data_IF_562877659200
#
_entry.id   IF_562877659200
#
_cell.length_a   1.000
_cell.length_b   1.000
_cell.length_c   1.000
_cell.angle_alpha   90.00
_cell.angle_beta   90.00
_cell.angle_gamma   90.00
#
_symmetry.space_group_name_H-M   'P 1'
#
loop_
_entity.id
_entity.type
_entity.pdbx_description
1 polymer ?
#
# COMPACT_ATOMS: atom_id res chain seq x y z
N UNK A 1 20.49 -1.31 5.27
CA UNK A 1 18.78 -1.94 5.91
C UNK A 1 19.39 -3.09 5.08
N UNK A 2 18.21 -4.28 5.83
CA UNK A 2 18.01 -5.02 4.99
C UNK A 2 15.98 -5.33 5.42
N UNK A 3 15.87 -5.33 3.99
CA UNK A 3 14.37 -5.45 3.76
C UNK A 3 13.76 -7.09 3.89
N UNK A 4 12.84 -7.32 4.54
CA UNK A 4 12.16 -8.24 3.94
C UNK A 4 11.06 -8.72 3.22
N UNK A 5 11.07 -8.82 2.30
CA UNK A 5 10.10 -8.43 1.04
C UNK A 5 9.69 -10.22 1.03
N UNK A 6 8.14 -10.19 1.56
CA UNK A 6 6.97 -10.85 1.27
C UNK A 6 6.62 -11.83 0.07
N UNK A 7 6.46 -12.00 -0.52
CA UNK A 7 5.57 -12.05 -1.88
C UNK A 7 6.49 -11.83 -2.94
N UNK A 8 7.91 -11.96 -2.98
CA UNK A 8 8.69 -11.39 -3.89
C UNK A 8 8.23 -11.37 -5.23
N UNK A 9 8.11 -12.28 -5.93
CA UNK A 9 7.73 -12.86 -7.20
C UNK A 9 6.58 -12.56 -8.12
N UNK A 10 5.60 -11.74 -6.92
CA UNK A 10 4.40 -10.91 -7.81
C UNK A 10 5.07 -9.72 -8.18
N UNK A 11 3.84 -9.12 -9.57
CA UNK A 11 3.99 -7.77 -10.32
C UNK A 11 4.22 -6.84 -8.86
N UNK A 12 3.63 -6.67 -7.92
CA UNK A 12 4.04 -5.66 -6.96
C UNK A 12 5.27 -6.11 -6.31
N UNK A 13 5.44 -7.29 -5.85
CA UNK A 13 7.06 -7.19 -5.11
C UNK A 13 8.23 -7.12 -6.08
N UNK A 14 8.36 -7.36 -7.59
CA UNK A 14 9.00 -6.89 -7.93
C UNK A 14 9.07 -5.73 -8.11
N UNK A 15 8.16 -4.89 -8.36
CA UNK A 15 8.21 -3.38 -8.09
C UNK A 15 8.99 -3.07 -6.77
N UNK A 16 8.55 -3.75 -5.63
CA UNK A 16 9.41 -2.83 -4.62
C UNK A 16 10.69 -3.61 -4.51
N UNK A 17 11.07 -4.91 -5.11
CA UNK A 17 12.30 -4.99 -5.17
C UNK A 17 13.48 -4.12 -5.89
N UNK A 18 13.01 -3.24 -7.17
CA UNK A 18 13.31 -2.40 -7.53
C UNK A 18 13.57 -1.39 -6.63
N UNK A 19 12.42 -0.66 -6.00
CA UNK A 19 12.29 0.63 -5.22
C UNK A 19 13.38 0.05 -4.39
N UNK A 20 13.71 -0.78 -3.75
CA UNK A 20 13.91 -0.97 -2.22
C UNK A 20 15.85 -0.45 -2.52
N UNK A 21 15.92 -1.84 -3.88
CA UNK A 21 17.75 -1.79 -4.26
C UNK A 21 18.08 -0.21 -4.93
N UNK A 22 16.91 0.49 -5.24
CA UNK A 22 17.30 1.82 -5.83
C UNK A 22 17.60 3.18 -4.88
N UNK A 23 17.15 2.66 -3.76
CA UNK A 23 16.97 3.30 -2.34
C UNK A 23 18.38 2.68 -1.89
N UNK A 24 19.38 1.48 -2.45
CA UNK A 24 20.49 1.27 -1.52
C UNK A 24 20.57 0.25 -0.37
N UNK A 25 19.44 -0.42 -0.12
CA UNK A 25 19.25 -1.10 0.86
C UNK A 25 19.63 -2.64 -0.05
N UNK A 26 19.38 -3.93 1.12
CA UNK A 26 19.52 -4.68 0.68
C UNK A 26 17.99 -6.08 0.96
N UNK A 27 17.91 -6.50 -0.23
CA UNK A 27 16.53 -7.43 -0.22
C UNK A 27 16.35 -8.69 0.23
N UNK A 28 16.37 -9.13 1.02
CA UNK A 28 15.79 -10.67 1.78
C UNK A 28 14.59 -11.05 1.09
N UNK A 29 14.19 -12.34 -0.12
CA UNK A 29 13.24 -13.01 -0.40
C UNK A 29 12.38 -13.79 0.13
N UNK A 30 11.21 -13.42 -0.26
CA UNK A 30 10.19 -14.56 0.52
C UNK A 30 9.17 -14.74 -0.20
N UNK A 31 8.98 -15.78 -1.17
CA UNK A 31 7.88 -16.16 -1.83
C UNK A 31 7.74 -17.75 -1.40
N UNK A 32 6.09 -18.41 -2.35
CA UNK A 32 5.90 -19.71 -2.51
C UNK A 32 6.60 -20.50 -3.43
N UNK A 33 7.73 -19.76 -4.13
CA UNK A 33 8.41 -20.58 -4.73
C UNK A 33 10.06 -20.70 -4.50
N UNK A 34 10.27 -19.81 -3.41
CA UNK A 34 11.78 -19.72 -2.58
C UNK A 34 11.79 -19.68 -1.56
N UNK A 35 11.21 -20.27 -0.37
CA UNK A 35 10.89 -20.19 0.94
C UNK A 35 12.07 -20.11 2.03
N UNK A 36 12.41 -19.22 2.55
CA UNK A 36 13.52 -18.82 3.40
C UNK A 36 12.87 -18.59 4.58
N UNK A 37 13.81 -19.46 5.69
CA UNK A 37 13.33 -19.35 6.93
C UNK A 37 14.36 -17.74 7.18
N UNK A 38 13.88 -16.79 7.49
CA UNK A 38 14.23 -15.97 8.50
C UNK A 38 13.87 -15.80 9.69
N UNK A 39 15.29 -15.39 10.59
CA UNK A 39 14.91 -14.70 12.34
C UNK A 39 15.29 -13.77 12.26
N UNK A 40 14.42 -12.72 13.38
CA UNK A 40 14.30 -11.55 13.82
C UNK A 40 15.92 -10.23 13.50
N UNK A 41 16.75 -11.11 13.48
CA UNK A 41 17.91 -10.70 13.32
C UNK A 41 18.68 -10.85 11.65
N UNK A 42 18.05 -11.01 10.89
CA UNK A 42 18.32 -11.15 9.10
C UNK A 42 18.00 -9.49 9.03
N UNK A 43 16.21 -9.23 9.09
CA UNK A 43 16.09 -7.76 8.91
C UNK A 43 16.05 -7.04 9.82
N UNK A 44 15.98 -5.91 9.46
CA UNK A 44 15.49 -4.51 9.98
C UNK A 44 13.90 -4.06 10.30
N UNK A 45 13.26 -4.42 8.99
CA UNK A 45 11.89 -4.35 8.59
C UNK A 45 11.35 -5.38 7.63
N UNK A 46 9.66 -5.05 7.50
CA UNK A 46 9.21 -6.33 6.78
C UNK A 46 8.25 -5.14 5.50
N UNK A 47 8.43 -5.93 4.26
CA UNK A 47 7.41 -5.46 2.99
C UNK A 47 6.40 -6.54 2.98
N UNK A 48 4.90 -6.37 3.15
CA UNK A 48 4.43 -7.37 2.79
C UNK A 48 3.67 -7.14 1.25
N UNK A 49 3.89 -7.96 0.37
CA UNK A 49 3.39 -7.96 -0.71
C UNK A 49 2.82 -8.87 -1.49
N UNK A 50 1.74 -10.16 -0.86
CA UNK A 50 1.25 -11.50 -0.84
C UNK A 50 0.11 -10.68 -1.40
N UNK A 51 -0.93 -12.14 -1.97
CA UNK A 51 -1.88 -12.16 -2.14
C UNK A 51 -3.14 -11.26 -1.10
N UNK A 52 -3.93 -10.60 -1.04
CA UNK A 52 -4.85 -10.24 0.26
C UNK A 52 -5.35 -11.28 0.88
N UNK A 53 -5.63 -12.59 0.38
CA UNK A 53 -6.30 -13.58 1.70
C UNK A 53 -5.42 -13.56 2.10
N UNK A 54 -3.81 -13.61 2.26
CA UNK A 54 -2.66 -14.31 3.13
C UNK A 54 -2.33 -13.06 3.98
N UNK A 55 -2.62 -12.14 3.44
CA UNK A 55 -1.90 -10.59 4.70
C UNK A 55 -1.68 -11.07 5.83
N UNK A 56 -3.27 -11.24 6.54
CA UNK A 56 -3.28 -11.59 7.96
C UNK A 56 -2.56 -12.36 8.45
N UNK A 57 -2.49 -13.82 7.98
CA UNK A 57 -1.34 -14.82 8.59
C UNK A 57 0.43 -14.12 8.29
N UNK A 58 0.64 -13.39 7.25
CA UNK A 58 1.57 -12.90 7.13
C UNK A 58 2.00 -12.30 8.31
N UNK A 59 1.28 -10.79 8.18
CA UNK A 59 1.22 -10.12 9.41
C UNK A 59 1.73 -10.80 11.01
N UNK A 60 0.78 -11.80 10.92
CA UNK A 60 1.26 -12.36 12.59
C UNK A 60 2.42 -13.02 12.52
N UNK A 61 2.74 -13.73 11.23
CA UNK A 61 3.71 -14.46 11.74
C UNK A 61 5.11 -13.54 11.64
N UNK A 62 5.24 -12.42 11.40
CA UNK A 62 6.59 -11.48 11.29
C UNK A 62 6.07 -10.82 12.45
N UNK A 63 4.94 -10.42 12.91
CA UNK A 63 4.64 -9.35 14.18
C UNK A 63 5.50 -9.66 15.32
N UNK A 64 5.26 -11.10 15.58
CA UNK A 64 6.53 -11.35 16.46
C UNK A 64 7.81 -11.17 16.88
N UNK A 65 8.21 -10.43 16.13
CA UNK A 65 9.90 -10.01 15.87
C UNK A 65 9.71 -8.46 16.46
N UNK A 66 8.54 -7.78 16.08
CA UNK A 66 9.05 -6.39 16.59
C UNK A 66 9.10 -5.50 15.83
N UNK A 67 9.31 -6.04 14.59
CA UNK A 67 10.18 -5.25 13.56
C UNK A 67 8.80 -4.25 12.73
N UNK A 68 9.08 -3.10 11.95
CA UNK A 68 8.33 -2.45 11.30
C UNK A 68 7.15 -2.77 10.03
N UNK A 69 6.17 -3.36 9.67
CA UNK A 69 5.63 -4.05 8.79
C UNK A 69 4.73 -2.78 8.26
N UNK A 70 5.41 -3.03 6.62
CA UNK A 70 4.55 -2.57 5.44
C UNK A 70 3.89 -3.31 4.95
N UNK A 71 2.46 -3.18 5.05
CA UNK A 71 1.74 -4.51 4.20
C UNK A 71 0.82 -3.75 2.88
N UNK A 72 0.50 -4.65 1.65
CA UNK A 72 0.32 -4.13 0.61
C UNK A 72 -1.32 -3.45 0.91
N UNK A 73 -2.00 -2.44 -0.08
CA UNK A 73 -3.59 -2.68 0.35
C UNK A 73 -4.53 -3.38 -0.33
N UNK A 74 -5.38 -3.98 -0.04
CA UNK A 74 -6.33 -3.07 1.22
C UNK A 74 -5.52 -4.06 2.09
N UNK A 75 -5.02 -3.78 3.21
CA UNK A 75 -4.88 -4.72 4.43
C UNK A 75 -5.28 -5.89 4.55
N UNK A 76 -6.63 -5.83 4.89
CA UNK A 76 -7.36 -6.90 4.72
C UNK A 76 -8.96 -7.05 4.20
N UNK A 77 -9.60 -8.17 3.79
CA UNK A 77 -10.61 -8.60 2.95
C UNK A 77 -11.69 -7.73 3.72
N UNK A 78 -11.71 -7.67 5.07
CA UNK A 78 -12.86 -7.58 5.82
C UNK A 78 -12.37 -6.65 6.59
N UNK A 79 -13.83 -5.91 7.39
CA UNK A 79 -13.33 -5.02 8.44
C UNK A 79 -12.94 -5.58 9.79
N UNK A 80 -12.85 -6.99 9.66
CA UNK A 80 -12.08 -7.17 11.03
C UNK A 80 -10.50 -7.47 11.16
N UNK A 81 -10.00 -6.21 12.43
CA UNK A 81 -8.83 -5.74 12.41
C UNK A 81 -8.58 -6.12 13.95
N UNK A 82 -9.20 -7.26 14.78
CA UNK A 82 -9.04 -7.43 16.02
C UNK A 82 -7.75 -8.23 15.86
N UNK A 83 -7.70 -8.66 15.76
CA UNK A 83 -6.11 -10.14 15.96
C UNK A 83 -4.91 -8.95 15.06
N UNK A 84 -5.25 -7.99 14.72
CA UNK A 84 -4.11 -7.06 14.28
C UNK A 84 -3.83 -5.94 14.39
N UNK A 85 -4.73 -5.29 15.49
CA UNK A 85 -5.05 -3.74 15.82
C UNK A 85 -4.09 -3.70 17.06
N UNK A 86 -3.35 -4.61 18.00
CA UNK A 86 -2.38 -4.22 18.21
C UNK A 86 -1.30 -4.27 18.33
N UNK A 87 -0.83 -4.85 16.85
CA UNK A 87 0.73 -4.98 16.42
C UNK A 87 1.29 -3.75 16.12
N UNK A 88 2.03 -3.66 17.08
CA UNK A 88 2.96 -2.45 16.75
C UNK A 88 3.63 -2.51 15.53
N UNK A 89 3.76 -1.00 15.08
CA UNK A 89 4.60 -0.62 13.50
C UNK A 89 4.07 -1.11 12.69
N UNK A 90 2.74 -1.69 12.32
CA UNK A 90 2.14 -2.28 10.98
C UNK A 90 1.63 -0.55 10.27
N UNK A 91 2.37 -1.04 9.60
CA UNK A 91 1.42 -0.10 8.57
C UNK A 91 0.79 -0.60 7.17
N UNK A 92 0.10 0.12 6.19
CA UNK A 92 -0.61 0.26 4.90
C UNK A 92 0.18 1.32 4.32
N UNK A 93 0.60 0.31 2.74
CA UNK A 93 0.55 0.90 1.45
C UNK A 93 -0.31 2.21 1.36
N UNK A 94 0.35 3.23 0.92
CA UNK A 94 -0.62 4.47 0.97
C UNK A 94 0.45 5.72 0.12
N UNK A 95 0.99 5.29 -1.26
CA UNK A 95 1.16 5.73 -2.22
C UNK A 95 0.52 7.24 -2.93
N UNK A 96 -0.94 6.95 -2.86
CA UNK A 96 -1.82 8.05 -3.18
C UNK A 96 -0.99 9.18 -2.26
N UNK A 97 -1.15 9.16 -0.87
CA UNK A 97 -1.26 10.25 0.21
C UNK A 97 0.10 10.93 -0.51
N UNK A 98 0.77 10.25 -1.00
CA UNK A 98 2.35 11.21 -1.28
C UNK A 98 2.03 12.26 -2.74
N UNK A 99 1.15 11.79 -3.46
CA UNK A 99 0.80 12.71 -4.84
C UNK A 99 -0.34 13.49 -4.82
N UNK A 100 -1.38 13.19 -3.86
CA UNK A 100 -2.92 13.80 -3.48
C UNK A 100 -3.32 14.63 -2.04
N UNK A 101 -2.70 15.82 -2.54
CA UNK A 101 -3.44 16.91 -1.10
C UNK A 101 -4.13 16.40 -0.16
N UNK A 102 -4.29 16.86 0.99
CA UNK A 102 -5.58 16.33 1.99
C UNK A 102 -6.65 17.17 1.90
N UNK A 103 -7.77 17.06 1.41
CA UNK A 103 -8.91 18.26 1.41
C UNK A 103 -8.93 18.70 -0.14
N UNK A 104 -8.16 17.84 -1.12
CA UNK A 104 -8.35 17.37 -2.40
C UNK A 104 -9.91 16.74 -2.85
N UNK A 105 -10.69 17.78 -4.01
CA UNK A 105 -11.51 17.17 -4.45
C UNK A 105 -11.08 15.82 -5.88
N UNK A 106 -11.03 14.67 -5.57
CA UNK A 106 -10.55 13.53 -7.03
C UNK A 106 -11.95 13.63 -7.89
N UNK A 107 -10.90 13.63 -8.77
CA UNK A 107 -11.73 12.90 -9.91
C UNK A 107 -10.64 11.43 -10.63
N UNK A 108 -11.52 10.82 -10.88
CA UNK A 108 -10.58 9.21 -11.10
C UNK A 108 -11.31 8.20 -12.42
N UNK A 109 -10.56 8.17 -13.53
CA UNK A 109 -11.01 7.56 -14.13
C UNK A 109 -10.08 6.51 -14.68
N UNK A 110 -10.11 5.18 -14.63
CA UNK A 110 -9.16 3.81 -14.57
C UNK A 110 -10.05 2.84 -15.71
N UNK A 111 -8.66 2.30 -16.14
CA UNK A 111 -8.84 0.89 -17.28
C UNK A 111 -9.92 -0.28 -15.99
N UNK A 112 -11.04 -0.89 -16.27
CA UNK A 112 -11.57 -1.52 -15.71
C UNK A 112 -10.82 -3.13 -16.36
N UNK A 113 -10.33 -4.14 -14.91
CA UNK A 113 -9.39 -4.49 -15.17
C UNK A 113 -10.15 -6.21 -14.40
N UNK A 114 -11.66 -5.92 -13.69
CA UNK A 114 -12.42 -6.37 -12.93
C UNK A 114 -12.44 -6.49 -11.56
N UNK A 115 -13.59 -6.92 -11.29
CA UNK A 115 -14.06 -6.47 -9.70
C UNK A 115 -13.14 -6.26 -8.66
N UNK A 116 -11.88 -7.43 -8.65
CA UNK A 116 -10.68 -7.23 -7.90
C UNK A 116 -10.14 -6.00 -7.93
N UNK A 117 -10.30 -5.08 -9.10
CA UNK A 117 -8.96 -3.81 -9.83
C UNK A 117 -9.64 -2.71 -9.22
N UNK A 118 -11.10 -2.70 -8.68
CA UNK A 118 -11.86 -2.07 -7.97
C UNK A 118 -11.42 -1.53 -6.54
N UNK A 119 -11.31 -2.57 -6.10
CA UNK A 119 -10.71 -2.20 -4.26
C UNK A 119 -9.51 -1.79 -4.49
N UNK A 120 -8.63 -2.42 -5.21
CA UNK A 120 -6.68 -2.58 -5.44
C UNK A 120 -6.16 -1.20 -5.80
N UNK A 121 -7.53 -0.22 -7.08
CA UNK A 121 -6.82 0.84 -7.17
C UNK A 121 -7.74 2.44 -6.75
N UNK A 122 -8.87 1.87 -6.22
CA UNK A 122 -9.93 3.03 -5.71
C UNK A 122 -9.92 3.09 -4.05
N UNK A 123 -9.80 2.64 -3.54
CA UNK A 123 -9.91 2.42 -2.20
C UNK A 123 -9.21 3.71 -1.54
N UNK A 124 -7.66 4.12 -1.69
CA UNK A 124 -6.82 5.37 -1.46
C UNK A 124 -7.42 6.37 -1.56
N UNK A 125 -7.46 6.53 -2.96
CA UNK A 125 -8.37 8.27 -3.82
C UNK A 125 -9.78 8.20 -3.16
N UNK A 126 -10.73 6.85 -2.27
CA UNK A 126 -12.48 7.26 -1.96
C UNK A 126 -11.49 7.27 -0.32
N UNK A 127 -10.85 6.99 0.08
CA UNK A 127 -10.26 7.54 1.68
C UNK A 127 -9.82 8.66 2.09
N UNK A 128 -9.11 9.20 0.55
CA UNK A 128 -8.59 10.60 0.43
C UNK A 128 -9.59 11.47 0.51
N UNK A 129 -10.33 11.18 -0.81
CA UNK A 129 -12.09 12.02 -1.16
C UNK A 129 -13.42 10.76 -1.04
N UNK A 130 -14.19 10.83 -0.22
CA UNK A 130 -15.36 10.25 0.22
C UNK A 130 -16.49 10.36 -1.07
N UNK A 131 -15.63 11.81 -1.68
CA UNK A 131 -17.13 12.29 -2.74
C UNK A 131 -16.33 12.32 -3.94
N UNK A 132 -14.79 11.49 -3.94
CA UNK A 132 -14.50 11.05 -5.36
C UNK A 132 -15.23 10.80 -6.56
N UNK A 133 -15.10 11.55 -8.35
CA UNK A 133 -16.10 11.07 -9.11
C UNK A 133 -14.99 10.27 -9.36
N UNK A 134 -15.58 9.07 -9.21
CA UNK A 134 -14.94 7.60 -10.02
C UNK A 134 -15.73 7.24 -11.60
N UNK A 135 -14.70 7.17 -12.28
CA UNK A 135 -15.18 6.54 -14.00
C UNK A 135 -14.97 5.65 -14.22
N UNK A 136 -15.49 4.37 -14.85
CA UNK A 136 -14.64 3.09 -15.40
C UNK A 136 -14.85 3.16 -16.99
N UNK A 137 -14.09 4.44 -17.73
CA UNK A 137 -14.18 4.65 -18.89
C UNK A 137 -12.68 3.97 -19.40
N UNK A 138 -12.75 2.46 -20.00
CA UNK A 138 -11.60 2.34 -20.61
C UNK A 138 -11.40 2.58 -22.16
N UNK A 139 -10.40 3.13 -22.06
CA UNK A 139 -9.00 2.78 -21.71
C UNK A 139 -8.11 3.89 -20.92
N UNK A 140 -8.63 4.61 -20.63
CA UNK A 140 -8.26 5.88 -20.02
C UNK A 140 -7.73 5.60 -18.46
N UNK A 141 -6.44 5.94 -18.21
CA UNK A 141 -5.88 6.19 -16.99
C UNK A 141 -6.10 8.22 -16.96
N UNK A 142 -6.77 8.62 -16.11
CA UNK A 142 -6.66 9.69 -15.46
C UNK A 142 -6.96 9.94 -14.24
N UNK A 143 -5.68 10.21 -13.04
CA UNK A 143 -5.91 10.98 -12.14
C UNK A 143 -6.15 12.59 -12.29
N UNK A 144 -6.77 13.20 -11.61
CA UNK A 144 -6.78 14.55 -11.45
C UNK A 144 -7.35 14.88 -9.68
N UNK A 145 -7.18 16.11 -9.25
CA UNK A 145 -7.59 16.32 -8.31
C UNK A 145 -7.60 17.98 -8.29
N UNK A 146 -7.88 18.43 -7.48
CA UNK A 146 -9.34 20.28 -7.62
C UNK A 146 -8.45 20.24 -5.95
N UNK A 147 -7.43 21.09 -5.50
CA UNK A 147 -7.46 21.58 -4.23
C UNK A 147 -6.87 23.31 -4.09
N UNK A 148 -7.68 23.91 -3.47
CA UNK A 148 -7.51 25.51 -3.35
C UNK A 148 -7.99 25.88 -5.15
N UNK A 149 -9.13 25.57 -5.63
CA UNK A 149 -9.35 25.83 -6.86
C UNK A 149 -8.49 25.63 -7.98
N UNK A 150 -7.19 25.12 -8.49
CA UNK A 150 -6.34 24.52 -8.57
C UNK A 150 -6.81 22.87 -9.03
N UNK A 151 -6.93 22.57 -10.34
CA UNK A 151 -7.12 21.38 -10.76
C UNK A 151 -5.85 21.03 -11.75
N UNK A 152 -5.02 19.71 -11.09
CA UNK A 152 -3.90 19.16 -11.40
C UNK A 152 -4.00 17.72 -11.97
N UNK A 153 -3.50 17.32 -12.84
CA UNK A 153 -3.48 15.69 -13.44
C UNK A 153 -2.23 15.29 -13.38
N UNK A 154 -2.26 14.09 -12.03
CA UNK A 154 -1.38 13.14 -11.98
C UNK A 154 -0.69 12.32 -13.04
N UNK A 155 0.36 12.68 -13.72
CA UNK A 155 1.29 12.15 -14.27
C UNK A 155 1.81 10.44 -13.90
N UNK A 156 1.49 9.34 -15.10
CA UNK A 156 2.12 7.87 -14.31
C UNK A 156 3.43 8.06 -13.61
N UNK A 157 4.36 8.60 -14.06
CA UNK A 157 5.53 9.10 -13.42
C UNK A 157 5.67 9.79 -12.06
N UNK A 158 5.16 10.74 -11.56
CA UNK A 158 4.43 11.00 -10.49
C UNK A 158 4.21 9.85 -9.73
N UNK A 159 3.05 9.26 -9.58
CA UNK A 159 2.54 8.30 -9.65
C UNK A 159 3.75 7.40 -8.91
N UNK A 160 4.47 6.55 -9.80
CA UNK A 160 5.74 5.94 -9.62
C UNK A 160 6.85 6.33 -8.44
N UNK A 161 7.13 7.42 -8.54
CA UNK A 161 7.33 8.49 -7.87
C UNK A 161 6.93 8.58 -6.29
N UNK A 162 6.09 8.46 -5.96
CA UNK A 162 5.24 7.92 -5.04
C UNK A 162 5.11 7.01 -4.14
N UNK A 163 5.28 5.46 -5.18
CA UNK A 163 6.07 4.77 -4.28
C UNK A 163 7.60 4.49 -3.86
N UNK A 164 8.25 5.21 -4.81
CA UNK A 164 9.89 5.15 -4.04
C UNK A 164 9.79 6.72 -2.58
N UNK A 165 8.84 7.50 -2.86
CA UNK A 165 8.57 8.32 -1.46
C UNK A 165 8.41 7.35 -0.22
N UNK A 166 6.91 6.97 -0.64
CA UNK A 166 6.67 6.46 0.64
C UNK A 166 7.55 5.79 1.23
N UNK A 167 8.14 4.53 0.46
CA UNK A 167 9.03 3.20 1.04
C UNK A 167 9.93 3.89 1.41
N UNK A 168 10.43 4.92 1.02
CA UNK A 168 12.00 5.40 1.78
C UNK A 168 11.23 6.49 2.73
N UNK A 169 10.40 6.96 3.20
CA UNK A 169 9.83 7.09 4.30
C UNK A 169 9.78 6.04 5.59
N UNK A 170 9.08 4.66 4.94
CA UNK A 170 8.83 3.62 5.74
C UNK A 170 10.50 2.94 6.12
N UNK A 171 11.22 2.66 5.36
CA UNK A 171 12.67 2.59 5.64
C UNK A 171 13.43 3.62 6.40
N UNK A 172 13.16 5.10 6.30
CA UNK A 172 14.21 5.94 7.45
C UNK A 172 13.24 6.34 8.82
N UNK A 173 11.98 5.54 8.47
CA UNK A 173 11.41 5.72 10.23
C UNK A 173 10.63 6.68 9.73
N UNK A 174 10.07 7.16 9.46
CA UNK A 174 9.46 8.25 9.80
C UNK A 174 7.82 7.48 9.25
N UNK A 175 7.41 7.06 10.15
CA UNK A 175 6.44 6.31 10.13
C UNK A 175 4.81 7.44 10.49
N UNK A 176 4.63 8.37 10.86
CA UNK A 176 4.05 9.37 11.06
C UNK A 176 3.43 9.93 9.44
N UNK A 177 4.06 9.79 8.30
CA UNK A 177 3.59 9.67 7.06
C UNK A 177 3.03 8.76 6.42
N UNK A 178 3.09 7.55 7.45
CA UNK A 178 2.40 6.19 6.66
C UNK A 178 1.10 6.39 6.93
N UNK A 179 0.19 5.09 6.46
CA UNK A 179 -1.48 4.98 7.28
C UNK A 179 -0.66 3.74 7.93
N UNK A 180 -1.57 3.36 9.14
CA UNK A 180 -1.69 2.63 10.35
C UNK A 180 -3.00 2.11 10.06
N UNK A 181 -2.79 0.98 11.08
CA UNK A 181 -4.28 0.24 11.13
C UNK A 181 -5.76 1.00 11.14
N UNK A 182 -5.71 1.79 11.95
CA UNK A 182 -6.59 2.81 11.97
C UNK A 182 -7.31 3.59 10.56
N UNK A 183 -5.87 3.71 9.99
CA UNK A 183 -6.31 4.36 8.78
C UNK A 183 -7.02 3.06 7.38
N UNK A 184 -6.19 1.92 7.33
CA UNK A 184 -6.81 0.32 7.00
C UNK A 184 -7.85 0.10 7.40
N UNK A 185 -8.61 0.22 8.60
CA UNK A 185 -9.81 -0.10 8.95
C UNK A 185 -10.70 0.97 8.18
N UNK A 186 -10.67 2.30 8.16
CA UNK A 186 -11.47 3.14 8.16
C UNK A 186 -11.33 2.87 5.95
N UNK A 187 -10.58 2.81 5.83
CA UNK A 187 -10.38 2.63 4.27
C UNK A 187 -11.70 1.03 3.94
N UNK A 188 -11.16 0.36 4.52
CA UNK A 188 -11.90 -1.03 4.74
C UNK A 188 -13.59 -0.57 4.50
N UNK A 189 -13.59 0.45 5.72
CA UNK A 189 -15.16 0.68 5.78
C UNK A 189 -15.70 1.27 4.44
N UNK A 190 -15.42 2.36 4.00
CA UNK A 190 -15.84 2.69 3.09
C UNK A 190 -15.43 1.85 2.02
N UNK A 191 -14.98 1.11 1.65
CA UNK A 191 -15.05 -0.23 0.98
C UNK A 191 -16.54 -0.73 0.39
N UNK A 192 -16.33 -1.16 1.75
CA UNK A 192 -17.97 -2.28 2.13
C UNK A 192 -19.25 -1.16 1.73
N UNK A 193 -18.97 0.03 1.46
CA UNK A 193 -20.40 0.79 1.33
C UNK A 193 -20.19 0.86 -0.22
N UNK A 194 -20.07 0.70 -1.35
CA UNK A 194 -19.72 0.31 -2.47
C UNK A 194 -19.71 -1.04 -3.09
N UNK A 195 -20.14 -2.07 -1.95
CA UNK A 195 -20.42 -3.39 -2.58
C UNK A 195 -22.13 -3.78 -2.34
#
# INVERSE_FOLDING_TARGET
MKVLLVGSEGSIGKRYQYVIRWLGHEVLRNDVAYKQSYTGTDFDCVVIATPTPTHRKTILEYAKYKKPILCEKPMLENTDYSDIEHVDRLYMVCNYKYVIPKGAHIYYNYFHGGNESFQYNFAQPLYIDPNAKIELQSPVYQLRYTFQGNTVSVSTEELQQSYVTMMKDFIDGKFENLWNVDDAKKMSQILQSYE
#
